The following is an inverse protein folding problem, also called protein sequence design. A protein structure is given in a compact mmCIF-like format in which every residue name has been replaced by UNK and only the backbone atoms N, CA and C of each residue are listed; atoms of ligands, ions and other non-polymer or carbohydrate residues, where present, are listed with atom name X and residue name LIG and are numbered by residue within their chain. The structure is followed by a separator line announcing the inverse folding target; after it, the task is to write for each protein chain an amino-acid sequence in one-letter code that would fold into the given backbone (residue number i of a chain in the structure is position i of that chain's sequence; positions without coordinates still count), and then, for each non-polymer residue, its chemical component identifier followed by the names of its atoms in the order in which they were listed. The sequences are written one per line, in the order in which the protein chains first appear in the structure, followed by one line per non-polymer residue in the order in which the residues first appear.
data_IF_507456427165
#
_entry.id   IF_507456427165
#
_cell.length_a   1.000
_cell.length_b   1.000
_cell.length_c   1.000
_cell.angle_alpha   90.00
_cell.angle_beta   90.00
_cell.angle_gamma   90.00
#
_symmetry.space_group_name_H-M   'P 1'
#
loop_
_entity.id
_entity.type
_entity.pdbx_description
1 polymer ?
#
# COMPACT_ATOMS: atom_id res chain seq x y z
N UNK A 1 -21.83 -62.64 8.47
CA UNK A 1 -22.28 -61.11 7.88
C UNK A 1 -22.96 -61.88 6.22
N UNK A 2 -24.31 -61.72 6.12
CA UNK A 2 -24.90 -61.98 5.14
C UNK A 2 -24.21 -60.95 4.15
N UNK A 3 -23.43 -61.49 2.63
CA UNK A 3 -23.09 -61.20 1.33
C UNK A 3 -24.10 -59.83 1.24
N UNK A 4 -23.49 -58.88 1.01
CA UNK A 4 -24.49 -57.72 0.43
C UNK A 4 -24.87 -57.73 -1.11
N UNK A 5 -26.32 -57.64 -0.71
CA UNK A 5 -27.07 -57.65 -2.42
C UNK A 5 -26.03 -57.07 -3.36
N UNK A 6 -25.48 -57.64 -4.26
CA UNK A 6 -25.34 -56.83 -5.88
C UNK A 6 -26.27 -57.24 -6.72
N UNK A 7 -25.56 -56.53 -7.73
CA UNK A 7 -26.87 -55.85 -8.80
C UNK A 7 -25.60 -56.38 -10.08
N UNK A 8 -26.30 -57.27 -11.08
CA UNK A 8 -25.84 -57.48 -12.50
C UNK A 8 -25.54 -55.73 -13.24
N UNK A 9 -24.14 -55.14 -13.67
CA UNK A 9 -24.42 -53.84 -13.84
C UNK A 9 -24.80 -54.05 -15.21
N UNK A 10 -26.20 -52.56 -15.84
CA UNK A 10 -26.71 -52.82 -17.19
C UNK A 10 -27.14 -51.15 -17.25
N UNK A 11 -27.00 -50.72 -18.86
CA UNK A 11 -27.04 -49.36 -19.21
C UNK A 11 -25.79 -48.58 -18.77
N UNK A 12 -25.95 -47.53 -18.40
CA UNK A 12 -24.45 -46.80 -17.41
C UNK A 12 -23.47 -47.44 -16.93
N UNK A 13 -24.03 -48.29 -16.28
CA UNK A 13 -23.02 -48.67 -15.30
C UNK A 13 -22.54 -50.28 -15.96
N UNK A 14 -22.75 -51.08 -17.51
CA UNK A 14 -22.31 -51.30 -17.58
C UNK A 14 -21.56 -50.98 -18.82
N UNK A 15 -21.88 -49.82 -19.38
CA UNK A 15 -21.04 -48.90 -20.33
C UNK A 15 -19.32 -48.20 -19.31
N UNK A 16 -19.76 -48.03 -18.16
CA UNK A 16 -18.82 -47.55 -17.19
C UNK A 16 -17.79 -48.40 -16.78
N UNK A 17 -18.27 -50.22 -16.59
CA UNK A 17 -18.02 -50.86 -16.60
C UNK A 17 -16.74 -51.83 -17.44
N UNK A 18 -17.31 -51.58 -18.88
CA UNK A 18 -15.83 -52.04 -20.29
C UNK A 18 -15.59 -50.42 -20.71
N UNK A 19 -15.39 -49.64 -20.15
CA UNK A 19 -14.60 -48.64 -20.31
C UNK A 19 -13.49 -48.92 -19.08
N UNK A 20 -14.19 -48.89 -18.10
CA UNK A 20 -12.91 -48.57 -16.98
C UNK A 20 -11.41 -50.38 -17.13
N UNK A 21 -12.45 -51.14 -17.68
CA UNK A 21 -11.56 -52.42 -18.11
C UNK A 21 -10.92 -51.88 -19.41
N UNK A 22 -11.11 -51.59 -19.86
CA UNK A 22 -10.33 -51.84 -21.47
C UNK A 22 -9.35 -50.72 -21.18
N UNK A 23 -9.70 -49.16 -20.50
CA UNK A 23 -8.44 -48.78 -20.38
C UNK A 23 -7.58 -48.93 -19.44
N UNK A 24 -7.97 -49.75 -18.69
CA UNK A 24 -7.09 -50.04 -17.31
C UNK A 24 -5.97 -50.99 -18.45
N UNK A 25 -6.87 -52.19 -19.19
CA UNK A 25 -5.99 -53.17 -19.73
C UNK A 25 -4.88 -52.13 -20.72
N UNK A 26 -5.13 -51.43 -20.98
CA UNK A 26 -4.23 -50.28 -22.44
C UNK A 26 -3.08 -49.55 -22.06
N UNK A 27 -3.34 -49.42 -20.57
CA UNK A 27 -2.70 -48.70 -19.41
C UNK A 27 -1.70 -49.55 -19.13
N UNK A 28 -1.90 -50.47 -18.57
CA UNK A 28 -1.19 -51.50 -18.34
C UNK A 28 -0.09 -52.04 -19.06
N UNK A 29 -0.65 -51.88 -20.51
CA UNK A 29 0.83 -52.80 -21.32
C UNK A 29 1.35 -51.60 -21.48
N UNK A 30 1.27 -50.24 -22.07
CA UNK A 30 1.39 -49.23 -22.05
C UNK A 30 2.71 -48.90 -21.13
N UNK A 31 2.22 -48.85 -19.41
CA UNK A 31 3.27 -48.60 -18.59
C UNK A 31 4.58 -49.73 -18.23
N UNK A 32 4.03 -50.76 -18.58
CA UNK A 32 4.59 -52.11 -18.29
C UNK A 32 5.79 -52.01 -19.37
N UNK A 33 5.22 -52.04 -20.48
CA UNK A 33 6.34 -51.82 -21.58
C UNK A 33 7.29 -50.64 -21.71
N UNK A 34 6.99 -49.52 -20.89
CA UNK A 34 8.31 -48.21 -20.96
C UNK A 34 8.70 -48.64 -19.80
N UNK A 35 8.22 -49.11 -18.99
CA UNK A 35 9.11 -49.42 -17.48
C UNK A 35 10.15 -50.70 -18.12
N UNK A 36 9.93 -51.72 -18.73
CA UNK A 36 10.79 -52.48 -18.87
C UNK A 36 11.55 -52.21 -19.60
N UNK A 37 11.61 -51.25 -21.01
CA UNK A 37 12.16 -50.76 -21.83
C UNK A 37 13.32 -49.98 -20.89
N UNK A 38 13.04 -49.23 -19.90
CA UNK A 38 13.79 -48.23 -19.23
C UNK A 38 14.89 -49.09 -18.21
N UNK A 39 14.25 -50.17 -17.79
CA UNK A 39 14.62 -50.91 -16.77
C UNK A 39 15.97 -51.63 -17.82
N UNK A 40 15.61 -52.17 -18.81
CA UNK A 40 16.52 -53.08 -19.52
C UNK A 40 17.61 -52.13 -20.24
N UNK A 41 17.13 -51.06 -20.06
CA UNK A 41 18.58 -50.06 -21.09
C UNK A 41 18.82 -49.23 -19.73
N UNK A 42 18.94 -49.79 -18.49
CA UNK A 42 18.96 -49.12 -17.37
C UNK A 42 19.74 -47.85 -17.24
N UNK A 43 18.43 -46.79 -17.52
CA UNK A 43 17.93 -44.99 -17.99
C UNK A 43 16.53 -45.13 -16.76
N UNK A 44 16.70 -45.45 -15.38
CA UNK A 44 15.21 -45.40 -14.84
C UNK A 44 15.35 -44.34 -13.88
N UNK A 45 14.96 -43.63 -13.91
CA UNK A 45 14.91 -42.34 -13.34
C UNK A 45 13.47 -42.24 -12.19
N UNK A 46 13.63 -41.14 -11.77
CA UNK A 46 12.68 -40.55 -10.74
C UNK A 46 11.07 -40.17 -11.38
N UNK A 47 11.23 -39.73 -12.14
CA UNK A 47 9.97 -39.56 -13.14
C UNK A 47 9.36 -40.93 -13.57
N UNK A 48 10.40 -41.91 -13.60
CA UNK A 48 9.51 -43.25 -14.04
C UNK A 48 9.40 -43.85 -12.87
N UNK A 49 9.45 -43.84 -11.40
CA UNK A 49 8.86 -43.93 -10.35
C UNK A 49 8.25 -43.84 -9.94
N UNK A 50 7.54 -42.25 -10.25
CA UNK A 50 6.49 -41.48 -10.15
C UNK A 50 5.19 -41.88 -11.03
N UNK A 51 5.41 -41.98 -12.74
CA UNK A 51 4.97 -42.88 -13.00
C UNK A 51 4.59 -43.99 -12.81
N UNK A 52 5.22 -45.52 -12.36
CA UNK A 52 4.82 -46.35 -11.79
C UNK A 52 4.36 -46.20 -11.02
N UNK A 53 4.35 -45.46 -9.40
CA UNK A 53 3.43 -45.05 -8.46
C UNK A 53 2.00 -44.69 -9.14
N UNK A 54 1.60 -43.64 -9.90
CA UNK A 54 0.45 -43.28 -10.25
C UNK A 54 0.19 -44.37 -10.76
N UNK A 55 0.25 -45.51 -11.82
CA UNK A 55 -0.26 -46.31 -12.23
C UNK A 55 -0.47 -47.79 -11.19
N UNK A 56 -0.24 -47.58 -10.61
CA UNK A 56 -0.74 -48.48 -9.20
C UNK A 56 -1.68 -47.57 -8.20
N UNK A 57 -1.76 -46.23 -7.96
CA UNK A 57 -2.90 -46.07 -8.11
C UNK A 57 -4.23 -45.57 -8.67
N UNK A 58 -3.59 -45.87 -10.53
CA UNK A 58 -4.77 -45.61 -10.98
C UNK A 58 -5.70 -46.93 -11.04
N UNK A 59 -4.83 -47.96 -11.35
CA UNK A 59 -5.29 -49.47 -11.42
C UNK A 59 -6.41 -49.78 -10.03
N UNK A 60 -5.83 -49.38 -8.83
CA UNK A 60 -6.86 -49.32 -7.42
C UNK A 60 -7.85 -48.84 -7.86
N UNK A 61 -8.10 -47.19 -8.69
CA UNK A 61 -8.88 -46.59 -9.49
C UNK A 61 -10.11 -47.31 -9.92
N UNK A 62 -9.41 -48.04 -11.04
CA UNK A 62 -10.41 -48.76 -11.88
C UNK A 62 -11.09 -50.30 -11.38
N UNK A 63 -10.27 -50.84 -10.54
CA UNK A 63 -10.73 -51.63 -9.46
C UNK A 63 -11.96 -51.58 -8.69
N UNK A 64 -11.60 -50.42 -8.07
CA UNK A 64 -13.04 -49.54 -6.97
C UNK A 64 -13.93 -48.89 -8.03
N UNK A 65 -13.43 -48.65 -8.94
CA UNK A 65 -14.80 -48.48 -10.12
C UNK A 65 -15.50 -49.14 -10.62
N UNK A 66 -14.46 -50.38 -10.82
CA UNK A 66 -15.81 -51.43 -11.43
C UNK A 66 -16.37 -52.06 -10.19
N UNK A 67 -15.75 -52.35 -8.59
CA UNK A 67 -16.91 -52.77 -8.09
C UNK A 67 -17.91 -52.06 -7.78
N UNK A 68 -17.77 -50.82 -7.84
CA UNK A 68 -18.77 -49.76 -7.39
C UNK A 68 -20.16 -50.10 -8.82
N UNK A 69 -19.89 -50.62 -9.60
CA UNK A 69 -20.73 -50.77 -11.01
C UNK A 69 -21.94 -51.53 -10.31
N UNK A 70 -21.27 -53.03 -9.52
CA UNK A 70 -21.74 -54.13 -9.07
C UNK A 70 -22.90 -53.89 -7.74
N UNK A 71 -22.94 -52.47 -7.20
CA UNK A 71 -23.53 -51.63 -5.62
C UNK A 71 -24.45 -50.74 -6.57
N UNK A 72 -24.69 -50.62 -7.54
CA UNK A 72 -25.74 -50.11 -8.25
C UNK A 72 -25.42 -48.32 -8.88
N UNK A 73 -23.96 -48.18 -8.86
CA UNK A 73 -23.80 -46.88 -9.92
C UNK A 73 -23.74 -47.20 -11.15
N UNK A 74 -24.74 -46.27 -11.77
CA UNK A 74 -24.84 -46.28 -13.21
C UNK A 74 -26.64 -46.60 -13.38
N UNK A 75 -27.10 -47.45 -12.62
CA UNK A 75 -28.46 -47.64 -12.62
C UNK A 75 -29.26 -46.78 -12.11
N UNK A 76 -30.67 -47.30 -12.57
CA UNK A 76 -31.71 -46.02 -12.02
C UNK A 76 -32.38 -46.75 -10.73
N UNK A 77 -32.71 -45.54 -9.76
CA UNK A 77 -32.87 -46.35 -8.24
C UNK A 77 -34.30 -47.27 -7.57
N UNK A 78 -34.70 -46.91 -9.19
CA UNK A 78 -36.02 -47.86 -9.23
C UNK A 78 -35.58 -49.48 -9.04
N UNK A 79 -34.57 -49.74 -9.59
CA UNK A 79 -34.17 -51.22 -9.95
C UNK A 79 -33.34 -51.39 -8.54
N UNK A 80 -33.00 -50.84 -7.71
CA UNK A 80 -31.87 -51.34 -6.67
C UNK A 80 -32.53 -52.05 -5.64
N UNK A 81 -31.99 -53.11 -5.57
CA UNK A 81 -31.95 -54.03 -4.22
C UNK A 81 -32.35 -52.89 -2.47
N UNK A 82 -33.21 -53.08 -1.80
CA UNK A 82 -33.16 -52.72 -0.51
C UNK A 82 -32.18 -53.31 0.40
N UNK A 83 -31.10 -52.40 0.72
CA UNK A 83 -30.18 -52.08 1.16
C UNK A 83 -28.61 -51.91 0.80
N UNK A 84 -28.57 -51.79 -0.75
CA UNK A 84 -27.30 -51.28 -1.56
C UNK A 84 -27.20 -50.12 -1.39
N UNK A 85 -27.63 -49.18 -1.23
CA UNK A 85 -26.65 -47.75 -1.10
C UNK A 85 -25.77 -47.24 0.08
N UNK A 86 -25.45 -48.07 1.08
CA UNK A 86 -24.59 -47.57 1.99
C UNK A 86 -22.75 -48.13 1.03
N UNK A 87 -22.95 -49.20 0.18
CA UNK A 87 -22.01 -49.99 -0.14
C UNK A 87 -22.04 -49.37 -1.52
N UNK A 88 -22.83 -48.77 -2.46
CA UNK A 88 -22.54 -48.10 -3.49
C UNK A 88 -22.25 -46.68 -3.19
N UNK A 89 -22.52 -46.00 -1.93
CA UNK A 89 -21.61 -44.75 -1.63
C UNK A 89 -20.73 -44.88 -0.78
N UNK A 90 -20.29 -46.05 -0.41
CA UNK A 90 -18.71 -46.48 0.31
C UNK A 90 -17.74 -46.67 -1.11
N UNK A 91 -18.02 -47.32 -1.90
CA UNK A 91 -17.33 -47.10 -3.39
C UNK A 91 -17.22 -46.17 -4.28
N UNK A 92 -17.88 -45.01 -4.38
CA UNK A 92 -17.94 -43.61 -5.13
C UNK A 92 -17.29 -42.78 -4.15
N UNK A 93 -17.54 -43.27 -2.56
CA UNK A 93 -16.44 -42.58 -1.98
C UNK A 93 -15.05 -42.49 -1.78
N UNK A 94 -14.55 -43.95 -1.91
CA UNK A 94 -13.20 -44.93 -2.28
C UNK A 94 -13.22 -43.92 -3.52
N UNK A 95 -13.70 -44.05 -4.78
CA UNK A 95 -13.51 -43.89 -6.06
C UNK A 95 -13.02 -41.97 -6.08
N UNK A 96 -13.65 -41.32 -5.51
CA UNK A 96 -13.57 -39.91 -5.14
C UNK A 96 -11.85 -39.57 -4.50
N UNK A 97 -11.52 -40.34 -3.59
CA UNK A 97 -10.23 -40.31 -2.65
C UNK A 97 -8.79 -40.38 -4.13
N UNK A 98 -9.33 -41.51 -4.87
CA UNK A 98 -8.92 -41.92 -6.05
C UNK A 98 -8.22 -41.01 -7.37
N UNK A 99 -9.45 -40.52 -7.50
CA UNK A 99 -9.92 -39.89 -8.82
C UNK A 99 -9.50 -38.13 -8.59
N UNK A 100 -9.13 -37.85 -7.18
CA UNK A 100 -8.55 -36.56 -6.56
C UNK A 100 -7.58 -36.70 -6.92
N UNK A 101 -6.66 -36.69 -7.85
CA UNK A 101 -4.92 -36.97 -8.24
C UNK A 101 -4.75 -35.81 -8.89
N UNK A 102 -5.27 -34.47 -8.75
CA UNK A 102 -4.24 -33.20 -8.36
C UNK A 102 -4.81 -32.24 -7.06
N UNK A 103 -4.24 -32.54 -6.10
CA UNK A 103 -4.52 -31.92 -4.51
C UNK A 103 -3.90 -30.56 -5.11
N UNK A 104 -3.08 -30.15 -5.33
CA UNK A 104 -2.58 -28.55 -5.41
C UNK A 104 -3.70 -27.74 -6.31
N UNK A 105 -4.80 -27.68 -6.75
CA UNK A 105 -5.90 -26.75 -7.39
C UNK A 105 -7.42 -26.58 -6.18
N UNK A 106 -6.67 -27.84 -5.41
CA UNK A 106 -8.24 -27.43 -4.24
C UNK A 106 -7.50 -26.58 -2.92
N UNK A 107 -5.87 -27.00 -2.65
CA UNK A 107 -5.02 -26.00 -1.35
C UNK A 107 -5.33 -24.81 -2.53
N UNK A 108 -5.02 -24.15 -3.93
CA UNK A 108 -5.21 -22.97 -3.75
C UNK A 108 -6.09 -22.50 -4.30
N UNK A 109 -7.45 -22.96 -4.60
CA UNK A 109 -8.86 -22.54 -4.17
C UNK A 109 -9.15 -22.36 -2.47
N UNK A 110 -8.72 -23.19 -1.78
CA UNK A 110 -8.87 -23.21 -0.61
C UNK A 110 -8.09 -21.98 0.20
N UNK A 111 -7.34 -21.64 -0.34
CA UNK A 111 -6.16 -20.46 -0.01
C UNK A 111 -6.57 -19.92 -0.73
N UNK A 112 -6.90 -19.54 -1.90
CA UNK A 112 -7.77 -17.90 -2.39
C UNK A 112 -9.11 -17.64 -1.69
N UNK A 113 -9.90 -18.88 -1.30
CA UNK A 113 -11.34 -18.21 -0.66
C UNK A 113 -10.65 -17.79 0.39
N UNK A 114 -9.90 -18.48 1.36
CA UNK A 114 -9.39 -17.44 2.66
C UNK A 114 -8.89 -16.28 2.69
N UNK A 115 -8.26 -15.81 1.73
CA UNK A 115 -7.68 -14.81 1.33
C UNK A 115 -8.62 -13.55 0.89
N UNK A 116 -9.67 -13.84 0.33
CA UNK A 116 -10.83 -13.55 0.16
C UNK A 116 -11.68 -12.88 1.27
N UNK A 117 -11.94 -13.88 2.07
CA UNK A 117 -12.60 -13.61 2.82
C UNK A 117 -11.65 -12.66 4.30
N UNK A 118 -10.82 -12.89 4.61
CA UNK A 118 -9.74 -12.22 5.20
C UNK A 118 -9.45 -10.58 4.92
N UNK A 119 -9.73 -10.46 3.45
CA UNK A 119 -9.61 -9.20 3.23
C UNK A 119 -10.61 -8.38 3.09
N UNK A 120 -12.03 -9.29 2.93
CA UNK A 120 -13.23 -8.54 3.41
C UNK A 120 -13.81 -8.28 4.86
N UNK A 121 -13.19 -8.86 5.70
CA UNK A 121 -13.07 -8.98 7.59
C UNK A 121 -12.45 -7.84 7.53
N UNK A 122 -11.32 -7.67 7.19
CA UNK A 122 -10.54 -6.54 7.05
C UNK A 122 -11.39 -5.48 6.53
N UNK A 123 -11.77 -5.10 5.52
CA UNK A 123 -12.42 -3.88 4.98
C UNK A 123 -13.42 -3.31 6.17
N UNK A 124 -14.02 -4.46 6.61
CA UNK A 124 -15.82 -4.30 7.27
C UNK A 124 -15.16 -4.20 8.78
N UNK A 125 -14.04 -4.54 9.34
CA UNK A 125 -13.07 -3.66 10.80
C UNK A 125 -12.72 -2.04 10.72
N UNK A 126 -12.12 -1.89 9.34
CA UNK A 126 -11.16 -0.70 8.96
C UNK A 126 -12.72 0.40 8.75
N UNK A 127 -13.79 -0.10 8.21
CA UNK A 127 -14.79 1.27 8.23
C UNK A 127 -15.45 1.19 9.59
N UNK A 128 -15.18 0.83 10.62
CA UNK A 128 -14.82 1.10 12.35
C UNK A 128 -14.09 1.74 13.02
N UNK A 129 -13.06 1.50 12.33
CA UNK A 129 -11.70 1.56 13.14
C UNK A 129 -11.55 2.91 12.94
N UNK A 130 -11.55 3.09 11.37
CA UNK A 130 -10.48 4.12 10.84
C UNK A 130 -11.07 5.70 11.52
N UNK A 131 -12.15 5.58 11.88
CA UNK A 131 -12.06 7.64 12.22
C UNK A 131 -13.19 7.39 13.67
N UNK A 132 -13.05 7.45 14.58
CA UNK A 132 -13.83 7.84 16.24
C UNK A 132 -14.27 8.93 16.38
N UNK A 133 -15.72 9.41 16.40
CA UNK A 133 -16.91 8.47 16.20
C UNK A 133 -16.88 8.21 14.48
N UNK A 134 -17.70 7.06 14.17
CA UNK A 134 -17.46 6.67 12.73
C UNK A 134 -18.35 8.27 12.06
N UNK A 135 -19.18 8.91 12.68
CA UNK A 135 -19.25 10.07 12.10
C UNK A 135 -18.74 10.96 11.53
N UNK A 136 -17.26 11.38 12.40
CA UNK A 136 -16.49 11.85 11.91
C UNK A 136 -16.02 11.96 10.48
N UNK A 137 -16.36 10.41 9.10
CA UNK A 137 -15.87 10.51 8.32
C UNK A 137 -16.79 11.70 7.14
N UNK A 138 -18.05 11.48 7.35
CA UNK A 138 -18.38 12.63 6.55
C UNK A 138 -18.89 14.18 7.34
N UNK A 139 -19.24 14.22 8.80
CA UNK A 139 -18.83 15.34 9.24
C UNK A 139 -17.21 16.27 9.27
N UNK A 140 -16.36 15.85 9.55
CA UNK A 140 -15.06 16.15 9.73
C UNK A 140 -14.87 16.28 10.77
N UNK A 141 -16.05 15.95 12.52
CA UNK A 141 -15.62 16.29 13.69
C UNK A 141 -14.99 15.03 14.27
N UNK A 142 -13.89 14.86 14.34
CA UNK A 142 -13.42 13.65 14.87
C UNK A 142 -11.88 13.16 15.00
N UNK A 143 -11.55 12.07 15.85
CA UNK A 143 -9.98 11.88 15.21
C UNK A 143 -10.55 10.52 13.96
N UNK A 144 -9.48 10.99 13.31
CA UNK A 144 -9.37 9.88 12.11
C UNK A 144 -7.74 9.00 12.24
N UNK A 145 -7.62 7.94 11.50
CA UNK A 145 -6.37 7.55 11.55
C UNK A 145 -5.40 8.27 10.55
N UNK A 146 -4.27 8.57 10.45
CA UNK A 146 -3.63 8.80 9.09
C UNK A 146 -3.44 8.42 7.65
N UNK A 147 -3.61 9.93 7.13
CA UNK A 147 -3.57 9.44 5.27
C UNK A 147 -2.47 8.11 4.81
N UNK A 148 -1.66 7.82 5.45
CA UNK A 148 -0.72 6.49 5.63
C UNK A 148 -1.17 5.45 5.49
N UNK A 149 -1.94 5.39 6.94
CA UNK A 149 -2.51 4.13 7.24
C UNK A 149 -3.57 3.71 6.30
N UNK A 150 -4.35 4.82 5.70
CA UNK A 150 -5.59 4.81 5.38
C UNK A 150 -5.02 4.37 3.50
N UNK A 151 -3.56 4.70 2.87
CA UNK A 151 -3.15 4.88 1.65
C UNK A 151 -2.45 3.27 1.76
N UNK A 152 -1.68 2.99 2.78
CA UNK A 152 -1.01 1.37 2.70
C UNK A 152 -2.46 0.15 3.39
N UNK A 153 -3.63 0.44 3.89
CA UNK A 153 -4.81 -0.29 3.73
C UNK A 153 -5.53 -0.33 2.79
N UNK A 154 -5.55 0.61 1.77
CA UNK A 154 -6.06 0.39 0.56
C UNK A 154 -5.14 0.15 -0.23
N UNK A 155 -4.17 -0.13 -0.47
CA UNK A 155 -2.83 -0.45 -1.00
C UNK A 155 -2.96 -2.46 -0.97
N UNK A 156 -2.99 -2.60 0.42
CA UNK A 156 -2.93 -4.13 0.60
C UNK A 156 -4.40 -4.78 -0.06
N UNK A 157 -5.33 -4.11 -0.08
CA UNK A 157 -7.11 -4.77 -0.39
C UNK A 157 -6.38 -4.81 -1.78
N UNK A 158 -5.75 -3.51 -2.65
CA UNK A 158 -6.16 -3.83 -4.22
C UNK A 158 -4.87 -4.87 -4.76
N UNK A 159 -3.84 -5.00 -3.81
CA UNK A 159 -2.72 -5.87 -3.96
C UNK A 159 -3.47 -7.32 -4.22
N UNK A 160 -4.24 -7.61 -2.59
CA UNK A 160 -4.32 -8.82 -2.69
C UNK A 160 -5.83 -9.14 -3.37
N UNK A 161 -6.99 -8.30 -3.99
CA UNK A 161 -7.86 -8.53 -4.91
C UNK A 161 -7.33 -8.61 -6.30
N UNK A 162 -5.96 -8.37 -6.85
CA UNK A 162 -5.42 -8.59 -7.78
C UNK A 162 -5.06 -9.51 -8.32
N UNK A 163 -4.42 -10.09 -6.83
CA UNK A 163 -3.50 -11.64 -6.68
C UNK A 163 -4.96 -12.51 -6.87
N UNK A 164 -5.62 -12.05 -5.91
CA UNK A 164 -7.32 -13.40 -6.07
C UNK A 164 -7.64 -13.75 -7.30
N UNK A 165 -7.80 -12.90 -8.46
CA UNK A 165 -8.39 -12.43 -10.15
C UNK A 165 -7.45 -13.17 -10.55
N UNK A 166 -6.13 -13.28 -10.99
CA UNK A 166 -5.21 -13.47 -11.49
C UNK A 166 -5.32 -15.00 -11.37
N UNK A 167 -5.13 -15.75 -9.82
CA UNK A 167 -5.37 -17.26 -9.60
C UNK A 167 -6.55 -17.78 -10.04
N UNK A 168 -7.85 -16.94 -10.07
CA UNK A 168 -9.20 -17.48 -10.25
C UNK A 168 -9.26 -17.64 -12.00
N UNK A 169 -8.51 -16.29 -13.07
CA UNK A 169 -8.48 -16.65 -14.08
C UNK A 169 -7.63 -17.96 -14.21
N UNK A 170 -6.19 -17.86 -14.07
CA UNK A 170 -5.39 -19.10 -14.53
C UNK A 170 -5.47 -20.48 -13.88
N UNK A 171 -6.37 -21.05 -12.58
CA UNK A 171 -6.42 -22.29 -12.15
C UNK A 171 -7.22 -23.12 -13.15
N UNK A 172 -8.37 -22.37 -13.75
CA UNK A 172 -9.10 -23.04 -15.31
C UNK A 172 -8.21 -23.05 -16.18
N UNK A 173 -7.91 -22.39 -16.52
CA UNK A 173 -7.02 -22.02 -17.91
C UNK A 173 -6.07 -23.44 -18.10
N UNK A 174 -5.43 -23.69 -16.82
CA UNK A 174 -4.12 -24.42 -16.83
C UNK A 174 -4.79 -25.66 -16.48
N UNK A 175 -6.31 -26.09 -16.32
CA UNK A 175 -7.03 -27.14 -16.19
C UNK A 175 -7.62 -27.84 -17.37
N UNK A 176 -8.21 -26.90 -18.16
CA UNK A 176 -8.36 -26.73 -19.51
C UNK A 176 -7.43 -27.27 -20.28
N UNK A 177 -6.33 -26.15 -20.30
CA UNK A 177 -5.23 -26.46 -21.37
C UNK A 177 -4.66 -28.11 -22.09
N UNK A 178 -4.87 -28.86 -20.89
CA UNK A 178 -4.46 -30.36 -21.32
C UNK A 178 -5.68 -31.43 -22.04
N UNK A 179 -7.09 -30.53 -21.56
CA UNK A 179 -8.75 -31.30 -21.76
C UNK A 179 -8.92 -31.67 -23.28
N UNK A 180 -9.64 -32.77 -23.58
CA UNK A 180 -9.92 -32.70 -25.18
C UNK A 180 -11.09 -32.41 -25.20
N UNK A 181 -11.59 -31.02 -25.27
CA UNK A 181 -12.76 -30.51 -25.64
C UNK A 181 -12.72 -29.46 -27.02
N UNK A 182 -14.11 -29.62 -27.18
CA UNK A 182 -14.65 -28.42 -28.86
C UNK A 182 -13.79 -27.28 -28.27
N UNK A 183 -13.15 -26.08 -29.57
CA UNK A 183 -12.38 -25.53 -28.88
C UNK A 183 -13.94 -24.07 -28.37
N UNK A 184 -14.85 -24.05 -29.22
CA UNK A 184 -16.33 -23.53 -28.42
C UNK A 184 -16.27 -23.37 -26.76
N UNK A 185 -16.16 -24.90 -26.30
CA UNK A 185 -16.71 -24.67 -24.69
C UNK A 185 -15.25 -24.29 -24.25
N UNK A 186 -14.42 -24.33 -24.70
CA UNK A 186 -12.79 -23.94 -23.76
C UNK A 186 -12.97 -22.76 -23.95
N UNK A 187 -13.53 -22.08 -25.43
CA UNK A 187 -13.26 -20.04 -24.80
C UNK A 187 -14.12 -19.90 -24.56
N UNK A 188 -15.53 -20.37 -24.15
CA UNK A 188 -16.79 -20.37 -23.28
C UNK A 188 -16.38 -20.11 -21.68
N UNK A 189 -15.37 -21.38 -21.13
CA UNK A 189 -15.29 -21.43 -19.95
C UNK A 189 -14.02 -20.37 -19.78
N UNK A 190 -13.04 -20.66 -20.41
CA UNK A 190 -12.22 -19.34 -20.49
C UNK A 190 -12.73 -17.82 -20.27
N UNK A 191 -13.64 -17.50 -21.10
CA UNK A 191 -13.77 -16.09 -21.25
C UNK A 191 -14.53 -15.71 -20.27
N UNK A 192 -15.75 -16.63 -19.16
CA UNK A 192 -16.62 -16.50 -18.20
C UNK A 192 -15.95 -16.18 -17.05
N UNK A 193 -14.51 -17.06 -16.91
CA UNK A 193 -13.39 -17.08 -15.49
C UNK A 193 -12.53 -15.85 -15.80
N UNK A 194 -12.36 -15.11 -17.16
CA UNK A 194 -11.19 -14.81 -17.37
C UNK A 194 -11.81 -12.84 -17.23
N UNK A 195 -13.85 -12.98 -17.24
CA UNK A 195 -13.98 -11.98 -16.97
C UNK A 195 -13.57 -10.75 -15.64
N UNK A 196 -12.85 -11.87 -14.07
CA UNK A 196 -12.47 -11.66 -13.15
C UNK A 196 -11.15 -10.77 -13.42
N UNK A 197 -9.68 -10.89 -13.91
CA UNK A 197 -8.85 -10.16 -14.75
C UNK A 197 -9.18 -8.77 -15.09
N UNK A 198 -10.71 -8.39 -15.53
CA UNK A 198 -10.88 -7.14 -16.02
C UNK A 198 -11.38 -6.16 -15.04
N UNK A 199 -11.30 -6.31 -14.07
CA UNK A 199 -11.60 -6.17 -12.59
C UNK A 199 -10.53 -5.61 -12.05
N UNK A 200 -9.67 -6.65 -12.24
CA UNK A 200 -8.26 -5.90 -11.70
C UNK A 200 -7.23 -5.07 -12.68
N UNK A 201 -7.38 -4.94 -13.92
CA UNK A 201 -7.04 -4.00 -15.13
C UNK A 201 -7.87 -2.53 -14.31
N UNK A 202 -9.42 -2.38 -14.44
CA UNK A 202 -9.37 -1.16 -13.53
C UNK A 202 -8.80 -0.95 -12.54
N UNK A 203 -8.52 -1.81 -11.41
CA UNK A 203 -7.81 -1.27 -10.13
C UNK A 203 -6.27 -0.84 -10.48
N UNK A 204 -5.87 -1.78 -11.22
CA UNK A 204 -4.43 -0.89 -11.77
C UNK A 204 -4.39 0.26 -12.25
N UNK A 205 -5.09 0.57 -12.96
CA UNK A 205 -5.38 2.00 -13.60
C UNK A 205 -5.81 3.08 -12.59
N UNK A 206 -6.24 2.46 -11.14
CA UNK A 206 -6.94 3.59 -10.72
C UNK A 206 -5.65 3.55 -9.34
N UNK A 207 -4.71 2.54 -9.09
CA UNK A 207 -4.13 2.56 -7.99
C UNK A 207 -2.96 3.31 -7.88
N UNK A 208 -2.28 4.41 -9.21
CA UNK A 208 -1.51 5.55 -9.19
C UNK A 208 -2.09 6.85 -8.33
N UNK A 209 -3.50 6.90 -8.88
CA UNK A 209 -4.44 8.12 -8.07
C UNK A 209 -4.73 7.75 -6.60
N UNK A 210 -4.56 6.81 -6.33
CA UNK A 210 -5.24 6.49 -4.74
C UNK A 210 -3.77 6.87 -4.34
N UNK A 211 -2.72 6.21 -4.57
CA UNK A 211 -1.35 6.54 -4.12
C UNK A 211 -0.79 8.24 -3.97
N UNK A 212 -1.31 8.77 -5.10
CA UNK A 212 -2.04 10.47 -5.06
C UNK A 212 -2.43 11.16 -4.20
N UNK A 213 -3.25 10.74 -3.21
CA UNK A 213 -4.28 10.96 -2.85
C UNK A 213 -3.99 10.86 -1.52
N UNK A 214 -3.19 9.86 -0.75
CA UNK A 214 -2.76 9.70 0.61
C UNK A 214 -1.21 9.90 0.54
N UNK A 215 -0.86 9.92 -0.51
CA UNK A 215 0.83 10.65 -0.49
C UNK A 215 0.83 11.81 -1.66
N UNK A 216 0.37 13.03 -0.79
CA UNK A 216 0.76 14.16 -2.11
C UNK A 216 1.87 14.02 -2.11
N UNK A 217 2.88 14.34 -3.21
CA UNK A 217 4.14 14.44 -2.76
C UNK A 217 4.65 15.81 -2.05
N UNK A 218 4.95 15.98 -1.04
CA UNK A 218 5.24 17.26 -0.65
C UNK A 218 6.42 18.07 -1.13
N UNK A 219 5.98 18.69 -2.27
CA UNK A 219 6.61 19.14 -3.17
C UNK A 219 6.63 21.03 -2.81
N UNK A 220 6.14 21.30 -2.04
CA UNK A 220 6.10 22.55 -1.47
C UNK A 220 6.71 23.10 -0.87
N UNK A 221 7.71 24.36 -1.10
CA UNK A 221 8.15 25.17 -0.03
C UNK A 221 7.76 26.27 0.06
N UNK A 222 7.26 26.65 0.99
CA UNK A 222 6.79 28.03 1.10
C UNK A 222 8.01 28.72 1.76
N UNK A 223 8.55 30.21 1.02
CA UNK A 223 9.47 31.10 1.68
C UNK A 223 8.73 32.08 2.26
N UNK A 224 8.85 32.50 3.64
CA UNK A 224 8.25 33.87 3.81
C UNK A 224 8.93 34.88 3.74
N UNK A 225 9.09 36.26 3.27
CA UNK A 225 9.66 37.31 2.67
C UNK A 225 8.86 38.29 3.66
N UNK A 226 9.96 39.26 4.59
CA UNK A 226 9.32 40.52 4.93
C UNK A 226 10.03 40.96 6.28
N UNK A 227 10.23 41.91 6.46
CA UNK A 227 11.20 42.70 7.80
C UNK A 227 11.11 42.09 8.99
N UNK A 228 11.25 41.81 10.06
CA UNK A 228 11.10 41.74 11.45
C UNK A 228 9.99 42.64 11.71
N UNK A 229 9.30 41.95 12.23
CA UNK A 229 7.55 42.13 12.55
C UNK A 229 6.73 42.54 11.66
N UNK A 230 6.95 42.23 10.33
CA UNK A 230 5.78 41.87 9.64
C UNK A 230 4.64 40.21 9.75
N UNK A 231 4.91 39.88 11.03
CA UNK A 231 4.44 38.56 11.04
C UNK A 231 4.56 37.10 10.80
N UNK A 232 6.09 37.14 9.57
CA UNK A 232 6.39 35.56 9.15
C UNK A 232 6.36 34.46 10.05
N UNK A 233 6.93 34.61 11.53
CA UNK A 233 6.65 33.29 12.24
C UNK A 233 5.36 33.08 12.53
N UNK A 234 4.05 33.89 13.26
CA UNK A 234 3.26 34.13 13.48
C UNK A 234 2.28 33.15 11.46
N UNK A 235 2.30 33.63 10.62
CA UNK A 235 2.23 32.87 9.74
C UNK A 235 2.44 31.39 9.52
N UNK A 236 3.64 31.33 9.89
CA UNK A 236 4.72 29.67 9.75
C UNK A 236 4.19 29.27 10.80
N UNK A 237 4.24 29.11 12.05
CA UNK A 237 2.82 28.89 12.64
C UNK A 237 1.60 28.37 12.96
N UNK A 238 1.19 29.44 11.97
CA UNK A 238 -0.32 29.15 11.37
C UNK A 238 -0.23 28.30 11.00
N UNK A 239 0.18 28.23 9.86
CA UNK A 239 0.70 27.20 8.32
C UNK A 239 0.80 25.68 9.33
N UNK A 240 1.74 25.58 9.73
CA UNK A 240 1.84 24.36 10.06
C UNK A 240 0.94 23.90 11.50
N UNK A 241 0.49 24.58 11.81
CA UNK A 241 -0.98 24.12 12.82
C UNK A 241 -2.33 23.37 11.98
N UNK A 242 -2.32 24.80 10.84
CA UNK A 242 -3.69 24.19 10.30
C UNK A 242 -3.26 22.80 9.40
N UNK A 243 -2.01 22.37 8.94
CA UNK A 243 -1.39 21.74 7.89
C UNK A 243 -0.21 20.92 8.89
N UNK A 244 -0.49 20.16 9.81
CA UNK A 244 0.60 19.14 10.53
C UNK A 244 1.34 18.52 9.27
N UNK A 245 1.32 17.98 8.41
CA UNK A 245 2.30 17.79 6.71
C UNK A 245 3.62 18.97 7.05
N UNK A 246 3.59 20.18 7.01
CA UNK A 246 4.14 21.03 6.59
C UNK A 246 5.21 20.79 8.16
N UNK A 247 6.40 20.98 8.20
CA UNK A 247 7.21 21.39 8.56
C UNK A 247 8.55 22.61 8.41
N UNK A 248 8.37 23.47 9.68
CA UNK A 248 8.86 24.88 10.06
C UNK A 248 10.44 24.66 10.46
N UNK A 249 10.92 25.27 9.52
CA UNK A 249 12.49 25.50 9.14
C UNK A 249 12.90 27.16 9.32
N UNK A 250 13.56 27.58 10.97
CA UNK A 250 13.65 28.82 11.05
C UNK A 250 14.70 28.92 12.28
N UNK A 251 16.37 30.06 11.63
CA UNK A 251 17.47 29.66 12.17
C UNK A 251 17.23 30.36 13.87
N UNK A 252 16.33 31.17 14.10
CA UNK A 252 16.36 31.83 15.35
C UNK A 252 15.36 30.63 16.45
N UNK A 253 14.90 29.83 15.58
CA UNK A 253 14.28 28.30 16.60
C UNK A 253 15.76 27.37 16.91
N UNK A 254 16.66 26.91 15.66
CA UNK A 254 17.39 26.22 15.57
C UNK A 254 18.43 27.17 16.83
N UNK A 255 18.91 28.22 16.65
CA UNK A 255 19.71 29.20 17.57
C UNK A 255 19.25 28.60 18.84
N UNK A 256 18.18 29.21 19.52
CA UNK A 256 17.33 29.16 20.53
C UNK A 256 17.39 27.41 21.06
N UNK A 257 17.22 26.29 20.21
CA UNK A 257 17.12 25.10 20.69
C UNK A 257 18.81 24.79 21.20
N UNK A 258 19.68 25.05 20.34
CA UNK A 258 21.06 24.82 20.44
C UNK A 258 22.29 25.44 21.55
N UNK A 259 21.28 27.04 21.91
CA UNK A 259 22.55 27.77 22.46
C UNK A 259 21.60 28.82 23.37
N UNK A 260 20.35 28.72 23.39
CA UNK A 260 19.67 29.73 24.29
C UNK A 260 19.07 31.11 23.88
N UNK A 261 19.16 31.91 24.42
CA UNK A 261 18.86 32.96 24.10
C UNK A 261 19.53 34.12 24.21
N UNK A 262 19.29 35.03 23.16
CA UNK A 262 20.54 36.05 23.14
C UNK A 262 21.01 36.83 24.41
N UNK A 263 22.18 37.30 24.81
CA UNK A 263 22.40 38.29 25.77
C UNK A 263 21.82 37.56 27.03
N UNK A 264 21.32 36.41 27.11
CA UNK A 264 21.20 35.84 28.41
C UNK A 264 22.03 34.43 28.58
N UNK A 265 21.86 33.34 27.61
CA UNK A 265 22.76 32.20 27.67
C UNK A 265 24.11 32.35 26.83
N UNK A 266 24.22 33.62 26.04
CA UNK A 266 25.48 33.18 25.20
C UNK A 266 25.42 35.05 25.06
N UNK A 267 26.74 35.50 24.78
CA UNK A 267 26.95 36.99 24.94
C UNK A 267 26.89 37.05 23.02
N UNK A 268 27.42 38.72 22.59
CA UNK A 268 26.90 38.99 21.54
C UNK A 268 27.74 39.18 20.31
N UNK A 269 29.33 38.61 20.73
CA UNK A 269 30.37 38.55 19.99
C UNK A 269 30.06 36.79 19.19
N UNK A 270 28.97 35.94 20.18
CA UNK A 270 28.92 34.56 19.41
C UNK A 270 27.07 34.63 18.58
N UNK A 271 27.06 35.46 17.96
CA UNK A 271 25.67 35.33 17.67
C UNK A 271 25.94 35.17 16.04
N UNK A 272 26.92 36.30 15.15
CA UNK A 272 27.56 35.66 14.43
C UNK A 272 27.44 33.90 13.71
N UNK A 273 28.62 33.99 14.55
CA UNK A 273 29.02 32.28 14.57
C UNK A 273 27.99 31.23 14.13
N UNK A 274 26.66 31.91 15.36
CA UNK A 274 25.60 30.60 15.66
C UNK A 274 24.85 30.79 14.68
N UNK A 275 24.36 31.86 14.09
CA UNK A 275 23.72 31.92 12.55
C UNK A 275 24.46 30.97 11.62
N UNK A 276 25.46 31.30 11.29
CA UNK A 276 26.38 30.68 10.13
C UNK A 276 25.73 29.04 10.55
N UNK A 277 26.03 28.92 11.47
CA UNK A 277 25.81 27.15 12.05
C UNK A 277 24.45 26.64 11.90
N UNK A 278 23.60 28.00 12.54
CA UNK A 278 21.79 27.71 12.10
C UNK A 278 21.79 27.72 10.51
N UNK A 279 22.20 28.21 9.77
CA UNK A 279 21.94 28.65 8.46
C UNK A 279 22.63 27.01 7.64
N UNK A 280 23.44 26.62 8.31
CA UNK A 280 24.36 25.32 7.49
C UNK A 280 23.37 24.16 7.58
N UNK A 281 22.96 23.93 9.60
CA UNK A 281 21.88 23.09 9.86
C UNK A 281 20.45 22.97 9.14
N UNK A 282 19.99 24.45 8.55
CA UNK A 282 18.56 24.52 7.74
C UNK A 282 19.07 24.00 6.75
N UNK A 283 19.61 24.56 6.08
CA UNK A 283 19.91 24.02 4.44
C UNK A 283 20.58 22.31 4.76
N UNK A 284 20.87 21.57 5.60
CA UNK A 284 21.13 20.29 5.28
C UNK A 284 20.01 19.78 5.78
N UNK A 285 19.04 20.37 6.39
CA UNK A 285 17.79 19.57 6.72
C UNK A 285 17.15 19.39 5.78
N UNK A 286 16.75 20.87 5.08
CA UNK A 286 16.15 20.74 4.12
C UNK A 286 16.22 20.21 2.73
N UNK A 287 17.31 20.15 2.37
CA UNK A 287 17.53 19.23 1.29
C UNK A 287 17.51 18.03 1.41
N UNK A 288 17.46 17.28 2.99
CA UNK A 288 17.33 15.60 3.62
C UNK A 288 15.39 15.72 2.74
N UNK A 289 14.71 16.86 3.66
CA UNK A 289 13.75 16.69 3.36
C UNK A 289 13.40 16.83 1.92
N UNK A 290 13.98 17.82 1.21
CA UNK A 290 13.63 17.57 -0.49
C UNK A 290 14.06 16.09 -1.24
N UNK A 291 14.99 15.32 -0.43
CA UNK A 291 15.61 14.35 -1.31
C UNK A 291 14.45 13.33 -0.94
N UNK A 292 13.99 13.23 0.53
CA UNK A 292 13.11 11.66 0.88
C UNK A 292 11.76 12.27 0.65
N UNK A 293 11.52 14.06 0.01
CA UNK A 293 10.31 13.95 0.28
C UNK A 293 9.21 13.65 1.50
N UNK A 294 9.76 14.09 2.21
CA UNK A 294 8.86 13.40 3.83
C UNK A 294 7.91 14.45 4.07
N UNK A 295 8.33 15.80 3.62
CA UNK A 295 7.37 17.29 4.53
C UNK A 295 7.28 17.91 3.11
N UNK A 296 6.33 18.81 3.02
CA UNK A 296 6.34 20.14 2.87
C UNK A 296 6.84 20.78 4.32
N UNK A 297 7.49 22.22 3.60
CA UNK A 297 8.67 22.93 4.40
C UNK A 297 7.79 24.76 4.62
N UNK A 298 8.12 25.08 5.23
CA UNK A 298 8.03 26.36 5.60
C UNK A 298 9.12 27.37 6.19
N UNK A 299 10.14 27.84 4.93
CA UNK A 299 11.04 28.52 5.58
C UNK A 299 10.81 29.70 6.08
N UNK A 300 11.07 29.99 7.35
CA UNK A 300 10.53 31.09 8.69
C UNK A 300 12.15 31.70 9.03
N UNK A 301 12.55 32.49 7.55
CA UNK A 301 13.63 32.96 7.76
C UNK A 301 13.31 34.83 6.76
N UNK A 302 14.17 35.44 6.86
CA UNK A 302 13.38 37.29 6.57
C UNK A 302 13.65 36.98 4.98
N UNK A 303 14.61 36.61 4.47
CA UNK A 303 14.16 36.61 2.80
C UNK A 303 14.79 38.07 2.37
N UNK A 304 16.06 38.52 2.77
CA UNK A 304 15.72 40.56 2.77
C UNK A 304 16.04 40.30 1.64
N UNK A 305 16.99 39.89 1.00
CA UNK A 305 17.56 40.58 -0.32
C UNK A 305 17.44 39.65 -1.36
N UNK A 306 17.57 39.99 -3.14
CA UNK A 306 17.14 39.03 -3.75
C UNK A 306 18.35 37.72 -4.12
N UNK A 307 19.39 38.03 -4.22
CA UNK A 307 20.14 36.77 -4.28
C UNK A 307 19.98 35.80 -3.92
N UNK A 308 20.02 36.00 -2.08
CA UNK A 308 19.15 34.98 -0.97
C UNK A 308 18.09 34.41 -1.34
N UNK A 309 17.11 35.14 -1.86
CA UNK A 309 16.04 34.37 -2.46
C UNK A 309 16.24 33.55 -4.00
N UNK A 310 16.83 34.16 -4.41
CA UNK A 310 17.34 33.24 -5.64
C UNK A 310 17.98 31.80 -5.90
N UNK A 311 19.14 31.81 -4.47
CA UNK A 311 20.11 30.99 -3.96
C UNK A 311 19.26 29.69 -3.38
N UNK A 312 17.87 30.25 -2.61
CA UNK A 312 16.91 29.43 -2.04
C UNK A 312 16.03 28.60 -3.20
N UNK A 313 15.71 29.03 -4.28
CA UNK A 313 14.68 29.30 -5.11
C UNK A 313 15.45 27.83 -5.90
N UNK A 314 16.69 28.03 -6.01
CA UNK A 314 17.40 27.44 -6.95
C UNK A 314 17.77 25.81 -6.37
N UNK A 315 18.14 25.40 -5.15
CA UNK A 315 17.96 24.72 -4.01
C UNK A 315 16.68 24.09 -3.92
N UNK A 316 15.86 24.20 -3.90
CA UNK A 316 14.47 24.01 -4.27
C UNK A 316 14.36 23.04 -5.50
N UNK A 317 14.30 23.90 -7.19
CA UNK A 317 14.47 23.19 -8.14
C UNK A 317 15.40 22.24 -8.44
N UNK A 318 16.85 22.79 -7.79
CA UNK A 318 17.44 21.29 -8.11
C UNK A 318 17.00 19.74 -7.75
N UNK A 319 16.07 20.18 -6.16
CA UNK A 319 15.74 18.97 -5.44
C UNK A 319 14.57 18.68 -6.15
N UNK A 320 13.87 18.79 -7.13
CA UNK A 320 12.54 18.76 -7.48
C UNK A 320 11.67 19.26 -6.78
N UNK A 321 11.40 20.04 -6.05
CA UNK A 321 10.78 21.10 -5.50
C UNK A 321 10.07 22.20 -6.46
N UNK A 322 8.95 22.86 -5.55
CA UNK A 322 8.67 24.06 -6.17
C UNK A 322 8.43 24.88 -4.74
N UNK A 323 9.01 26.45 -4.98
CA UNK A 323 8.53 27.01 -4.27
C UNK A 323 7.30 28.29 -4.66
N UNK A 324 7.31 28.63 -3.36
CA UNK A 324 6.24 29.69 -3.25
C UNK A 324 6.39 30.72 -1.80
N UNK A 325 6.64 32.10 -2.91
CA UNK A 325 7.32 32.72 -2.47
C UNK A 325 5.94 34.03 -1.58
N UNK A 326 6.27 34.33 -0.05
CA UNK A 326 5.14 34.94 0.57
C UNK A 326 5.56 35.86 0.62
N UNK A 327 5.45 37.14 0.14
CA UNK A 327 5.87 38.92 1.07
C UNK A 327 4.59 38.99 1.80
N UNK A 328 4.87 39.10 3.27
CA UNK A 328 4.13 40.09 3.74
C UNK A 328 4.91 41.84 3.89
N UNK A 329 4.00 42.42 3.54
CA UNK A 329 4.09 43.89 2.52
C UNK A 329 3.56 44.73 4.37
N UNK A 330 3.96 45.31 5.39
CA UNK A 330 3.82 45.60 6.22
C UNK A 330 4.30 47.51 6.34
N UNK A 331 3.28 48.49 6.25
CA UNK A 331 4.35 49.92 6.88
C UNK A 331 5.53 50.16 7.95
N UNK A 332 6.44 50.54 7.75
CA UNK A 332 7.24 50.93 8.78
C UNK A 332 6.67 51.28 9.95
N UNK A 333 5.62 52.16 10.15
CA UNK A 333 5.26 52.29 11.23
C UNK A 333 4.40 51.08 12.24
N UNK A 334 3.85 50.66 11.59
CA UNK A 334 3.19 49.30 11.92
C UNK A 334 4.21 48.05 12.30
N UNK A 335 5.44 48.28 11.84
CA UNK A 335 6.45 47.07 12.20
C UNK A 335 7.06 47.52 13.18
N UNK A 336 7.95 49.32 13.18
CA UNK A 336 8.11 49.59 14.62
C UNK A 336 6.95 49.34 15.45
N UNK A 337 5.43 49.85 15.66
CA UNK A 337 4.69 49.91 16.63
C UNK A 337 4.53 48.33 17.22
N UNK A 338 4.80 47.26 16.69
CA UNK A 338 4.47 45.87 16.94
C UNK A 338 5.95 45.16 17.23
N UNK A 339 7.39 45.97 17.15
CA UNK A 339 8.63 45.04 17.61
C UNK A 339 8.81 45.51 18.77
N UNK A 340 8.27 47.12 19.24
CA UNK A 340 8.33 48.02 20.36
C UNK A 340 7.35 47.25 21.49
N UNK A 341 6.07 46.45 21.05
CA UNK A 341 4.91 45.98 22.12
C UNK A 341 5.48 44.82 22.37
N UNK A 342 5.85 44.12 21.16
CA UNK A 342 7.36 42.86 21.74
C UNK A 342 7.89 42.82 22.82
N UNK A 343 8.80 43.53 22.27
CA UNK A 343 9.85 44.24 23.51
C UNK A 343 9.64 44.21 24.85
N UNK A 344 8.33 45.14 25.39
CA UNK A 344 7.79 45.54 26.22
C UNK A 344 7.29 44.47 26.83
N UNK A 345 6.17 43.64 26.50
CA UNK A 345 6.07 42.46 26.44
C UNK A 345 6.78 41.05 27.16
N UNK A 346 7.81 41.00 26.18
CA UNK A 346 9.30 40.45 26.40
C UNK A 346 9.99 40.49 28.03
N UNK A 347 10.25 42.02 27.76
CA UNK A 347 10.70 42.66 29.17
C UNK A 347 10.43 42.42 30.70
N UNK A 348 8.69 42.68 30.21
CA UNK A 348 7.92 42.22 31.32
C UNK A 348 8.10 41.30 32.23
N UNK A 349 8.43 40.02 31.12
CA UNK A 349 8.05 38.29 31.59
C UNK A 349 9.54 37.92 32.31
N UNK A 350 9.47 37.06 33.41
CA UNK A 350 11.01 36.50 33.91
C UNK A 350 11.77 36.10 32.88
N UNK A 351 13.02 35.69 32.65
CA UNK A 351 14.07 35.14 32.19
C UNK A 351 13.22 33.47 31.55
N UNK A 352 13.57 32.91 32.34
CA UNK A 352 12.86 31.44 32.45
C UNK A 352 11.32 31.56 32.10
N UNK A 353 10.42 32.32 31.38
CA UNK A 353 9.30 32.46 31.51
C UNK A 353 9.38 31.62 29.81
N UNK A 354 8.31 30.77 29.88
CA UNK A 354 8.23 30.05 28.19
C UNK A 354 7.66 30.77 27.48
N UNK A 355 7.14 32.08 27.19
CA UNK A 355 6.92 32.91 26.58
C UNK A 355 8.08 33.62 25.59
N UNK A 356 9.14 33.80 26.51
CA UNK A 356 10.42 34.09 26.00
C UNK A 356 11.45 33.06 25.28
N UNK A 357 10.86 33.02 24.21
CA UNK A 357 11.51 32.00 23.43
C UNK A 357 12.81 32.60 21.84
N UNK A 358 12.65 32.11 21.22
CA UNK A 358 13.46 32.61 19.95
C UNK A 358 12.85 33.64 18.69
N UNK A 359 11.44 33.38 18.87
CA UNK A 359 11.00 34.43 18.10
C UNK A 359 11.37 36.06 18.63
N UNK A 360 11.54 35.95 19.85
CA UNK A 360 11.78 37.28 20.29
C UNK A 360 13.43 37.79 21.58
N UNK A 361 13.78 36.45 20.89
CA UNK A 361 15.29 36.55 21.22
C UNK A 361 16.27 37.83 20.73
N UNK A 362 16.30 38.25 19.45
CA UNK A 362 17.19 39.56 19.24
C UNK A 362 16.38 40.92 19.48
N UNK A 363 17.37 41.19 19.85
CA UNK A 363 16.94 43.07 20.37
C UNK A 363 17.47 43.92 19.42
N UNK A 364 16.15 44.38 18.69
CA UNK A 364 15.93 45.32 17.54
C UNK A 364 15.85 46.87 17.89
N UNK A 365 16.88 47.58 17.91
CA UNK A 365 16.40 48.54 18.76
C UNK A 365 16.13 49.64 16.99
N UNK A 366 16.49 51.33 17.33
CA UNK A 366 16.24 52.00 16.21
C UNK A 366 17.45 52.14 14.97
N UNK A 367 18.30 51.94 15.18
CA UNK A 367 19.09 52.09 14.44
C UNK A 367 19.38 50.73 13.50
N UNK A 368 19.55 49.37 14.36
CA UNK A 368 19.22 48.42 13.87
C UNK A 368 17.73 48.27 12.71
N UNK A 369 17.07 48.83 13.14
CA UNK A 369 15.65 48.11 12.50
C UNK A 369 16.01 49.48 11.06
N UNK A 370 16.81 50.27 11.11
CA UNK A 370 16.48 51.67 10.23
C UNK A 370 17.49 50.93 8.95
N UNK A 371 18.77 50.09 9.53
CA UNK A 371 19.38 49.45 8.66
C UNK A 371 18.97 48.53 8.04
N UNK A 372 17.66 47.50 8.37
CA UNK A 372 16.93 46.05 8.29
C UNK A 372 15.90 47.12 7.36
N UNK A 373 15.47 48.50 7.30
CA UNK A 373 14.72 49.27 6.28
C UNK A 373 15.47 49.06 4.95
N UNK A 374 16.66 49.84 5.09
CA UNK A 374 17.15 50.06 4.34
C UNK A 374 18.34 49.07 3.39
N UNK A 375 18.48 47.78 4.19
CA UNK A 375 18.95 46.71 3.69
C UNK A 375 17.70 45.95 3.18
N UNK A 376 16.65 46.02 2.97
CA UNK A 376 15.25 45.19 2.60
C UNK A 376 15.21 45.07 0.80
N UNK A 377 15.71 44.39 0.17
CA UNK A 377 14.81 44.60 -1.25
C UNK A 377 13.74 43.80 -1.57
N UNK A 378 12.38 44.62 -1.32
CA UNK A 378 11.32 43.70 -1.24
C UNK A 378 11.23 43.15 -2.58
N UNK A 379 10.75 41.62 -2.66
CA UNK A 379 10.44 41.16 -3.82
C UNK A 379 9.42 41.97 -5.36
N UNK A 380 10.09 41.90 -6.25
CA UNK A 380 9.38 42.67 -7.19
C UNK A 380 9.02 41.71 -8.30
N UNK A 381 7.84 41.15 -9.14
CA UNK A 381 7.89 39.96 -10.22
C UNK A 381 9.04 39.36 -9.69
N UNK A 382 9.11 38.49 -8.86
CA UNK A 382 9.48 37.26 -8.51
C UNK A 382 8.58 35.78 -8.41
N UNK A 383 7.60 36.00 -9.12
CA UNK A 383 6.25 35.33 -8.80
C UNK A 383 5.65 35.49 -7.61
N UNK A 384 6.45 36.19 -6.52
CA UNK A 384 5.59 36.44 -5.01
C UNK A 384 4.31 36.70 -4.95
N UNK A 385 3.98 36.27 -4.09
CA UNK A 385 2.33 36.16 -3.57
C UNK A 385 2.19 37.11 -2.19
N UNK A 386 2.10 38.51 -3.09
CA UNK A 386 1.81 39.75 -1.56
C UNK A 386 0.31 39.82 -0.88
N UNK A 387 1.19 39.71 0.63
CA UNK A 387 -0.06 39.75 1.23
C UNK A 387 0.20 41.35 2.31
N UNK A 388 -0.52 41.82 2.11
CA UNK A 388 -0.98 43.13 2.61
C UNK A 388 -1.28 43.26 4.16
N UNK A 389 -0.09 43.35 5.11
CA UNK A 389 -0.72 43.37 6.40
C UNK A 389 -1.00 44.65 6.84
N UNK A 390 -2.21 45.05 7.51
CA UNK A 390 -2.92 46.07 7.83
C UNK A 390 -2.67 46.23 9.36
#
# INVERSE_FOLDING_TARGET
MAAAPTIEPRGLGLAQLITSITFGILTTVVVFLRTFIRLKNGVFGADDLLMAIGYVLFAILVGVSAQSTYYGVGQRDAVLPEGIYPHGRFYVWLTQIFYSVVPWHRVVAWITLAMAVICAMIIFISFFVLCRPLSATWNGNGKCSPPSALGSLACFISASSMLTDIVCAALPALMLYKAQMKLATKVSISLVLGVGALASVATIIRMPFVMFYFHPNPDYLLMTCGIAGAGKSTLAKAIVTKFPHFKRLSNDQIIYESHGLYRIDYPEEQYETYQEEASQKLIAELERILQEKSNDVVLDISFYDKEYRDEYKDIVERNGGRWVLVYLDAGRDLLWNRIQRRRAERDSLDAKHPKRNGDSAFDIDDETFAMYLDGFEPPRGEGEIVIKVE
#
